data_IF_537997637380
#
_entry.id   IF_537997637380
#
_cell.length_a   1.000
_cell.length_b   1.000
_cell.length_c   1.000
_cell.angle_alpha   90.00
_cell.angle_beta   90.00
_cell.angle_gamma   90.00
#
_symmetry.space_group_name_H-M   'P 1'
#
loop_
_entity.id
_entity.type
_entity.pdbx_description
1 polymer ?
#
# COMPACT_ATOMS: atom_id res chain seq x y z
N UNK A 1 17.99 37.76 -3.06
CA UNK A 1 17.87 36.66 -2.27
C UNK A 1 16.84 36.32 -1.75
N UNK A 2 15.84 35.65 -1.87
CA UNK A 2 14.28 35.54 -1.75
C UNK A 2 14.08 34.50 -1.45
N UNK A 3 13.92 34.61 0.54
CA UNK A 3 13.70 33.30 1.30
C UNK A 3 12.06 32.92 1.30
N UNK A 4 12.10 31.75 0.42
CA UNK A 4 11.36 30.66 0.35
C UNK A 4 10.94 30.53 2.32
N UNK A 5 9.83 31.23 2.50
CA UNK A 5 9.50 30.62 3.62
C UNK A 5 8.96 29.29 3.78
N UNK A 6 9.79 28.65 4.09
CA UNK A 6 9.28 27.11 4.37
C UNK A 6 8.28 26.81 5.66
N UNK A 7 6.91 27.73 5.57
CA UNK A 7 5.38 26.90 6.32
C UNK A 7 5.01 25.74 5.56
N UNK A 8 5.81 24.58 5.48
CA UNK A 8 5.19 23.48 5.36
C UNK A 8 4.58 22.65 6.29
N UNK A 9 3.29 22.78 6.24
CA UNK A 9 2.23 22.24 7.32
C UNK A 9 2.90 20.47 7.53
N UNK A 10 3.05 19.89 8.71
CA UNK A 10 3.88 18.42 9.22
C UNK A 10 2.92 17.98 8.11
N UNK A 11 3.68 16.71 7.76
CA UNK A 11 2.49 15.45 7.75
C UNK A 11 2.50 15.00 8.63
N UNK A 12 1.01 14.70 8.52
CA UNK A 12 0.41 13.56 9.62
C UNK A 12 0.54 12.14 9.18
N UNK A 13 0.82 11.32 9.82
CA UNK A 13 0.42 9.81 9.58
C UNK A 13 -0.47 9.54 10.82
N UNK A 14 -1.92 9.15 9.95
CA UNK A 14 -2.27 8.42 11.43
C UNK A 14 -2.49 6.95 11.24
N UNK A 15 -2.42 6.53 12.37
CA UNK A 15 -2.38 4.95 12.95
C UNK A 15 -3.86 4.14 13.24
N UNK A 16 -3.91 3.52 12.12
CA UNK A 16 -5.35 2.64 11.88
C UNK A 16 -5.10 1.16 12.53
N UNK A 17 -6.39 0.50 13.77
CA UNK A 17 -6.10 -0.44 14.53
C UNK A 17 -7.83 -0.57 14.85
N UNK A 18 -8.21 -1.68 15.04
CA UNK A 18 -9.59 -2.45 15.01
C UNK A 18 -10.33 -1.26 15.70
N UNK A 19 -10.01 -0.35 16.66
CA UNK A 19 -11.05 -0.18 17.66
C UNK A 19 -11.02 1.48 17.14
N UNK A 20 -10.47 1.85 15.91
CA UNK A 20 -10.69 3.03 15.48
C UNK A 20 -10.74 3.13 13.43
N UNK A 21 -10.91 2.06 13.15
CA UNK A 21 -10.91 1.73 11.58
C UNK A 21 -12.37 2.57 11.13
N UNK A 22 -13.02 2.65 11.62
CA UNK A 22 -14.45 3.44 11.60
C UNK A 22 -14.61 4.79 11.34
N UNK A 23 -14.07 5.05 12.82
CA UNK A 23 -14.05 6.96 12.48
C UNK A 23 -13.00 7.27 11.13
N UNK A 24 -11.73 6.60 11.08
CA UNK A 24 -10.68 6.80 10.15
C UNK A 24 -11.57 6.54 8.81
N UNK A 25 -12.23 5.54 8.57
CA UNK A 25 -13.26 5.72 7.25
C UNK A 25 -14.06 6.71 7.16
N UNK A 26 -14.61 6.83 8.06
CA UNK A 26 -15.56 8.65 8.31
C UNK A 26 -15.16 9.39 7.46
N UNK A 27 -13.78 9.60 7.93
CA UNK A 27 -12.40 10.93 7.82
C UNK A 27 -12.08 10.57 6.23
N UNK A 28 -12.14 9.40 5.81
CA UNK A 28 -11.78 9.42 4.16
C UNK A 28 -12.65 9.45 3.13
N UNK A 29 -13.47 9.45 3.66
CA UNK A 29 -15.18 8.91 2.80
C UNK A 29 -15.23 10.86 2.68
N UNK A 30 -15.44 11.43 3.33
CA UNK A 30 -15.25 13.18 3.74
C UNK A 30 -14.21 13.62 2.40
N UNK A 31 -12.98 12.90 2.88
CA UNK A 31 -11.69 13.52 1.97
C UNK A 31 -11.74 13.29 0.79
N UNK A 32 -12.02 11.82 0.05
CA UNK A 32 -11.78 11.53 -1.43
C UNK A 32 -12.92 12.30 -2.06
N UNK A 33 -13.62 12.92 -1.63
CA UNK A 33 -14.47 13.85 -2.57
C UNK A 33 -13.98 15.19 -3.13
N UNK A 34 -12.88 15.65 -2.26
CA UNK A 34 -12.63 16.47 -2.29
C UNK A 34 -10.96 16.54 -3.11
N UNK A 35 -10.03 15.31 -2.31
CA UNK A 35 -8.34 14.62 -2.90
C UNK A 35 -9.05 13.54 -3.45
N UNK A 36 -9.08 13.43 -4.77
CA UNK A 36 -9.44 11.76 -5.55
C UNK A 36 -7.81 11.05 -5.88
N UNK A 37 -6.96 11.59 -5.69
CA UNK A 37 -5.51 11.12 -5.57
C UNK A 37 -5.21 10.19 -5.11
N UNK A 38 -5.04 8.95 -4.67
CA UNK A 38 -4.74 7.84 -3.77
C UNK A 38 -3.23 7.29 -4.20
N UNK A 39 -2.31 7.43 -3.41
CA UNK A 39 -0.96 6.56 -3.15
C UNK A 39 -1.37 5.09 -1.95
N UNK A 40 -1.02 4.01 -2.36
CA UNK A 40 -0.92 2.98 -1.92
C UNK A 40 0.54 2.41 -2.04
N UNK A 41 0.46 1.74 -0.54
CA UNK A 41 1.57 0.60 -0.28
C UNK A 41 1.22 -0.49 0.85
N UNK A 42 1.59 -1.74 0.23
CA UNK A 42 1.47 -2.92 0.88
C UNK A 42 2.54 -3.53 1.77
N UNK A 43 2.39 -4.12 3.29
CA UNK A 43 3.85 -4.61 3.47
C UNK A 43 2.73 -6.37 3.92
N UNK A 44 3.73 -7.09 3.70
CA UNK A 44 3.41 -9.07 3.59
C UNK A 44 4.40 -9.15 3.88
N UNK A 45 4.83 -10.41 4.64
CA UNK A 45 6.15 -11.62 5.20
C UNK A 45 6.56 -12.02 3.53
N UNK A 46 7.19 -11.49 3.28
CA UNK A 46 8.07 -11.69 1.92
C UNK A 46 7.01 -12.81 0.29
N UNK A 47 8.04 -13.62 0.51
CA UNK A 47 7.78 -14.44 -0.60
C UNK A 47 7.93 -16.21 -0.16
N UNK A 48 6.91 -17.42 -0.54
CA UNK A 48 7.29 -18.19 0.08
C UNK A 48 7.29 -19.35 -0.77
N UNK A 49 7.08 -19.09 -1.96
CA UNK A 49 6.77 -19.84 -3.30
C UNK A 49 8.08 -19.20 -4.47
N UNK A 50 9.03 -20.05 -4.68
CA UNK A 50 9.98 -19.04 -5.53
C UNK A 50 9.22 -19.73 -6.90
N UNK A 51 9.96 -19.20 -8.04
CA UNK A 51 9.75 -19.26 -9.37
C UNK A 51 10.51 -20.53 -9.73
N UNK A 52 10.65 -21.17 -10.18
CA UNK A 52 11.21 -22.24 -11.15
C UNK A 52 12.45 -21.95 -11.96
N UNK A 53 12.18 -20.59 -12.54
CA UNK A 53 13.09 -20.52 -13.22
C UNK A 53 13.13 -18.39 -12.94
N UNK A 54 14.39 -17.99 -13.97
CA UNK A 54 14.55 -16.49 -13.74
C UNK A 54 12.94 -15.59 -14.19
N UNK A 55 12.81 -14.48 -12.98
CA UNK A 55 12.01 -13.88 -13.29
C UNK A 55 11.20 -13.21 -14.61
N UNK A 56 12.83 -12.76 -14.81
CA UNK A 56 12.79 -11.88 -15.91
C UNK A 56 12.35 -12.40 -17.07
N UNK A 57 12.31 -13.88 -17.10
CA UNK A 57 11.98 -14.60 -18.39
C UNK A 57 10.74 -15.25 -18.65
N UNK A 58 10.23 -15.24 -17.15
CA UNK A 58 8.65 -15.48 -17.07
C UNK A 58 7.65 -14.99 -18.08
N UNK A 59 6.46 -15.82 -18.45
CA UNK A 59 5.37 -14.89 -19.42
C UNK A 59 4.60 -14.37 -18.04
N UNK A 60 3.87 -13.18 -18.64
CA UNK A 60 2.95 -12.22 -17.99
C UNK A 60 1.96 -13.89 -16.78
N UNK A 61 1.40 -14.96 -17.51
CA UNK A 61 0.68 -15.60 -16.90
C UNK A 61 1.26 -16.28 -15.42
N UNK A 62 2.64 -16.62 -15.94
CA UNK A 62 3.42 -17.53 -14.96
C UNK A 62 3.87 -16.37 -14.03
N UNK A 63 4.13 -14.97 -14.30
CA UNK A 63 4.17 -14.73 -13.21
C UNK A 63 3.22 -14.22 -12.25
N UNK A 64 1.76 -14.01 -12.93
CA UNK A 64 0.57 -13.74 -12.26
C UNK A 64 0.28 -15.08 -11.14
N UNK A 65 0.28 -16.05 -11.72
CA UNK A 65 0.40 -17.36 -10.92
C UNK A 65 1.47 -17.77 -9.88
N UNK A 66 2.85 -16.76 -9.90
CA UNK A 66 3.61 -17.13 -8.51
C UNK A 66 3.30 -15.92 -7.71
N UNK A 67 2.86 -14.75 -8.20
CA UNK A 67 2.22 -13.78 -7.21
C UNK A 67 1.19 -14.05 -6.55
N UNK A 68 0.37 -14.60 -6.95
CA UNK A 68 -1.64 -15.27 -6.57
C UNK A 68 -0.95 -16.58 -5.26
N UNK A 69 -0.02 -17.79 -5.66
CA UNK A 69 0.48 -18.12 -4.74
C UNK A 69 0.78 -17.94 -3.45
N UNK A 70 1.68 -16.79 -3.99
CA UNK A 70 1.65 -16.12 -2.50
C UNK A 70 0.95 -15.18 -1.73
N UNK A 71 0.14 -14.42 -2.06
CA UNK A 71 -0.82 -13.84 -1.95
C UNK A 71 -1.67 -14.51 -1.43
N UNK A 72 -2.65 -15.56 -2.12
CA UNK A 72 -3.40 -16.70 -1.56
C UNK A 72 -2.75 -17.06 -0.01
N UNK A 73 -1.52 -17.34 0.22
CA UNK A 73 -1.03 -17.88 0.95
C UNK A 73 -0.31 -17.37 1.91
N UNK A 74 -0.22 -15.92 1.76
CA UNK A 74 -0.11 -14.97 3.34
C UNK A 74 -0.73 -13.99 3.20
N UNK A 75 -0.82 -13.57 4.95
CA UNK A 75 -1.56 -12.54 5.55
C UNK A 75 -0.93 -11.20 5.89
N UNK A 76 -1.73 -9.86 5.15
CA UNK A 76 -1.53 -8.56 4.85
C UNK A 76 -0.55 -8.13 6.21
N UNK A 77 0.40 -7.70 6.62
CA UNK A 77 1.07 -6.73 7.41
C UNK A 77 0.43 -5.32 7.74
N UNK A 78 0.52 -5.06 6.74
CA UNK A 78 0.23 -3.11 6.92
C UNK A 78 -0.63 -3.04 5.39
N UNK A 79 -1.59 -1.75 5.20
CA UNK A 79 -2.13 -1.15 4.08
C UNK A 79 -2.48 0.40 4.24
#
# INVERSE_FOLDING_TARGET
MTTLKKDSKPVLIRQVWAYNVEAEFDLIREAVGRYRFISMDIEFPGVIYSPKADRRHLRPSNLYDYFKANVDALKLIQL
#
